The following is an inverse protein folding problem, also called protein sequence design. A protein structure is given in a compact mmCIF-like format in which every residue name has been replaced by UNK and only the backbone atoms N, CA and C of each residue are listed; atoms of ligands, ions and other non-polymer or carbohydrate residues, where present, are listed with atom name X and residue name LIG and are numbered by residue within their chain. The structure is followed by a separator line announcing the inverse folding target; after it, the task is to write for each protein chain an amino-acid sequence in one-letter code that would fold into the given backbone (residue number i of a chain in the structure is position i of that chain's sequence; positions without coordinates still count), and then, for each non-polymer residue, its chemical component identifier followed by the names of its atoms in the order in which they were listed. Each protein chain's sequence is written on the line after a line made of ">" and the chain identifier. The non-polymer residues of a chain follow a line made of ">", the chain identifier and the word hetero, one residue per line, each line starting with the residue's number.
data_IF_520158580951
#
_entry.id   IF_520158580951
#
_cell.length_a   1.000
_cell.length_b   1.000
_cell.length_c   1.000
_cell.angle_alpha   90.00
_cell.angle_beta   90.00
_cell.angle_gamma   90.00
#
_symmetry.space_group_name_H-M   'P 1'
#
loop_
_entity.id
_entity.type
_entity.pdbx_description
1 polymer ?
#
# COMPACT_ATOMS: atom_id res chain seq x y z
N UNK A 1 8.36 -14.38 16.88
CA UNK A 1 9.39 -13.47 16.35
C UNK A 1 9.18 -13.27 14.96
N UNK A 2 8.15 -11.70 15.09
CA UNK A 2 7.96 -11.60 13.52
C UNK A 2 8.62 -10.72 12.74
N UNK A 3 9.52 -10.14 13.54
CA UNK A 3 10.91 -8.90 12.76
C UNK A 3 11.48 -9.68 11.21
N UNK A 4 11.40 -11.04 11.73
CA UNK A 4 12.58 -11.78 10.42
C UNK A 4 11.73 -12.11 8.92
N UNK A 5 9.78 -11.78 9.56
CA UNK A 5 9.34 -11.74 8.44
C UNK A 5 9.25 -10.86 7.74
N UNK A 6 8.95 -9.57 8.13
CA UNK A 6 8.61 -8.36 7.70
C UNK A 6 10.22 -7.89 6.91
N UNK A 7 11.29 -8.00 7.19
CA UNK A 7 12.51 -7.70 6.48
C UNK A 7 12.66 -8.82 5.47
N UNK A 8 12.52 -10.04 5.32
CA UNK A 8 12.62 -10.83 4.18
C UNK A 8 11.25 -10.29 3.58
N UNK A 9 10.19 -10.13 3.68
CA UNK A 9 9.30 -9.78 3.02
C UNK A 9 9.58 -8.50 2.00
N UNK A 10 9.89 -7.64 2.97
CA UNK A 10 10.73 -6.54 2.71
C UNK A 10 11.59 -6.35 1.08
N UNK A 11 12.98 -7.53 1.35
CA UNK A 11 13.43 -7.59 0.65
C UNK A 11 13.21 -8.53 -1.00
N UNK A 12 12.06 -9.31 -0.99
CA UNK A 12 11.47 -10.38 -1.20
C UNK A 12 10.98 -9.59 -2.70
N UNK A 13 9.55 -8.81 -2.48
CA UNK A 13 8.73 -7.96 -2.70
C UNK A 13 9.35 -6.42 -2.83
N UNK A 14 10.28 -5.91 -2.62
CA UNK A 14 10.94 -4.31 -2.36
C UNK A 14 12.21 -4.38 -3.17
N UNK A 15 13.23 -5.52 -3.13
CA UNK A 15 14.24 -5.41 -4.33
C UNK A 15 14.08 -5.82 -5.61
N UNK A 16 13.54 -6.72 -6.21
CA UNK A 16 13.87 -7.53 -7.46
C UNK A 16 13.12 -6.70 -7.99
N UNK A 17 13.64 -5.41 -9.09
CA UNK A 17 13.15 -4.87 -10.50
C UNK A 17 12.03 -3.45 -10.28
N UNK A 18 12.40 -2.80 -9.45
CA UNK A 18 11.54 -1.97 -9.35
C UNK A 18 11.46 -0.64 -9.88
N UNK A 19 10.31 -0.20 -10.46
CA UNK A 19 10.02 0.82 -11.63
C UNK A 19 9.12 1.60 -10.39
N UNK A 20 9.53 2.71 -9.78
CA UNK A 20 8.47 3.54 -8.84
C UNK A 20 8.15 4.58 -9.49
N UNK A 21 6.71 5.26 -9.27
CA UNK A 21 6.31 6.17 -10.31
C UNK A 21 5.56 6.83 -8.92
N UNK A 22 5.81 8.42 -9.34
CA UNK A 22 5.02 9.32 -8.29
C UNK A 22 3.07 9.01 -8.63
N UNK A 23 2.69 9.30 -7.50
CA UNK A 23 1.15 9.24 -7.63
C UNK A 23 0.48 10.46 -8.10
N UNK A 24 -0.55 10.35 -9.29
CA UNK A 24 -1.29 11.30 -9.40
C UNK A 24 -2.31 11.94 -8.72
N UNK A 25 -2.91 12.89 -9.30
CA UNK A 25 -3.53 13.45 -7.80
C UNK A 25 -4.84 12.88 -7.03
N UNK A 26 -5.34 11.90 -8.19
CA UNK A 26 -6.36 11.44 -7.62
C UNK A 26 -5.89 10.14 -6.66
N UNK A 27 -4.78 9.11 -6.85
CA UNK A 27 -4.14 8.88 -6.18
C UNK A 27 -3.83 8.77 -4.93
N UNK A 28 -3.12 10.14 -4.88
CA UNK A 28 -2.45 11.34 -4.03
C UNK A 28 -4.00 11.43 -2.72
N UNK A 29 -5.03 11.83 -2.90
CA UNK A 29 -5.96 11.89 -2.42
C UNK A 29 -6.75 10.98 -2.11
N UNK A 30 -6.52 9.19 -2.79
CA UNK A 30 -7.09 8.08 -2.26
C UNK A 30 -6.05 7.50 -1.23
N UNK A 31 -4.19 7.82 -1.51
CA UNK A 31 -3.45 7.19 -0.54
C UNK A 31 -3.90 8.18 1.13
N UNK A 32 -3.84 9.27 0.83
CA UNK A 32 -4.02 10.34 2.32
C UNK A 32 -5.03 9.57 2.60
N UNK A 33 -5.60 9.10 2.18
CA UNK A 33 -7.61 8.51 2.56
C UNK A 33 -7.19 7.03 3.51
N UNK A 34 -6.17 6.11 2.85
CA UNK A 34 -5.98 5.12 2.90
C UNK A 34 -5.04 5.14 4.12
N UNK A 35 -4.08 6.03 4.24
CA UNK A 35 -3.18 6.51 5.07
C UNK A 35 -3.95 6.84 6.67
N UNK A 36 -4.99 7.24 6.76
CA UNK A 36 -5.60 7.83 7.45
C UNK A 36 -6.65 6.96 8.29
N UNK A 37 -7.19 5.80 7.35
CA UNK A 37 -7.98 4.90 7.87
C UNK A 37 -7.21 3.93 8.82
N UNK A 38 -6.45 3.49 7.62
CA UNK A 38 -4.88 2.58 8.50
C UNK A 38 -4.64 2.60 9.56
N UNK A 39 -4.28 4.48 9.85
CA UNK A 39 -4.19 5.14 11.32
C UNK A 39 -5.33 4.81 12.58
N UNK A 40 -6.22 4.43 12.23
CA UNK A 40 -7.17 4.06 13.06
C UNK A 40 -7.49 2.25 13.05
N UNK A 41 -7.01 1.82 12.72
CA UNK A 41 -6.79 0.23 13.16
C UNK A 41 -6.08 -0.25 14.23
N UNK A 42 -6.05 -1.52 14.98
CA UNK A 42 -5.42 -1.96 15.28
C UNK A 42 -4.46 -2.80 14.82
N UNK A 43 -2.94 -3.02 15.87
CA UNK A 43 -1.53 -3.77 15.08
C UNK A 43 -2.06 -5.00 14.27
N UNK A 44 -3.14 -5.53 15.10
CA UNK A 44 -3.96 -6.98 15.17
C UNK A 44 -4.73 -7.29 14.06
N UNK A 45 -4.93 -6.15 12.95
CA UNK A 45 -6.08 -6.11 12.59
C UNK A 45 -6.18 -7.40 11.17
N UNK A 46 -6.65 -8.11 11.21
CA UNK A 46 -6.63 -9.28 10.01
C UNK A 46 -6.75 -8.87 8.52
N UNK A 47 -5.61 -9.40 7.59
CA UNK A 47 -5.47 -8.90 6.21
C UNK A 47 -6.63 -8.54 5.29
N UNK A 48 -7.86 -9.74 5.91
CA UNK A 48 -9.10 -9.02 5.26
C UNK A 48 -9.83 -7.95 5.25
N UNK A 49 -9.92 -7.81 7.33
CA UNK A 49 -10.67 -6.51 7.33
C UNK A 49 -9.91 -5.72 6.05
N UNK A 50 -8.47 -4.99 6.95
CA UNK A 50 -7.46 -4.58 5.64
C UNK A 50 -7.74 -4.82 4.33
N UNK A 51 -8.24 -5.71 3.96
CA UNK A 51 -8.34 -5.70 2.39
C UNK A 51 -9.14 -4.84 2.12
N UNK A 52 -10.76 -5.01 3.08
CA UNK A 52 -11.68 -4.44 2.74
C UNK A 52 -11.82 -3.27 3.07
N UNK A 53 -11.17 -2.43 3.85
CA UNK A 53 -10.77 -0.66 3.88
C UNK A 53 -10.49 -0.67 2.79
N UNK A 54 -8.89 -0.88 1.97
CA UNK A 54 -8.40 -0.97 0.68
C UNK A 54 -9.65 -0.65 -0.45
N UNK A 55 -10.83 -1.44 -0.58
CA UNK A 55 -11.68 -1.52 -1.31
C UNK A 55 -12.42 -0.28 -1.18
N UNK A 56 -12.95 0.03 0.21
CA UNK A 56 -13.69 0.80 0.50
C UNK A 56 -13.10 2.23 -0.28
N UNK A 57 -11.45 2.62 0.25
CA UNK A 57 -11.13 3.79 -0.33
C UNK A 57 -11.10 3.89 -2.27
N UNK A 58 -10.73 2.58 -2.64
CA UNK A 58 -10.50 2.49 -4.46
C UNK A 58 -12.30 3.02 -4.60
N UNK A 59 -13.57 2.89 -3.79
CA UNK A 59 -14.68 2.92 -4.39
C UNK A 59 -14.80 4.57 -3.80
N UNK A 60 -14.56 5.08 -2.96
CA UNK A 60 -14.98 6.23 -2.49
C UNK A 60 -14.22 7.33 -3.52
N UNK A 61 -13.20 7.27 -3.60
CA UNK A 61 -12.14 7.74 -5.18
C UNK A 61 -12.18 7.94 -6.18
N UNK A 62 -13.53 7.44 -6.98
CA UNK A 62 -14.35 7.09 -8.15
C UNK A 62 -13.51 7.01 -9.32
N UNK A 63 -12.31 5.99 -9.01
CA UNK A 63 -11.20 5.39 -9.69
C UNK A 63 -12.26 4.78 -11.37
N UNK A 64 -11.89 4.65 -11.99
CA UNK A 64 -12.55 4.58 -13.61
C UNK A 64 -12.81 3.23 -13.54
N UNK A 65 -11.85 2.11 -12.95
CA UNK A 65 -12.09 0.94 -12.40
C UNK A 65 -11.56 0.26 -11.16
N UNK A 66 -11.93 -0.54 -10.39
CA UNK A 66 -11.12 -0.75 -9.42
C UNK A 66 -9.61 -1.24 -9.43
N UNK A 67 -9.36 -2.07 -10.52
CA UNK A 67 -8.05 -2.19 -10.68
C UNK A 67 -7.42 -1.52 -10.70
N UNK A 68 -7.66 0.08 -11.54
CA UNK A 68 -6.64 0.82 -11.21
C UNK A 68 -6.07 1.40 -10.13
N UNK A 69 -7.25 1.30 -9.24
CA UNK A 69 -6.51 1.79 -7.56
C UNK A 69 -5.49 0.86 -7.30
N UNK A 70 -5.84 -0.60 -7.60
CA UNK A 70 -4.83 -1.74 -6.95
C UNK A 70 -3.32 -1.50 -7.98
N UNK A 71 -3.47 -1.33 -9.01
CA UNK A 71 -2.43 -0.81 -9.89
C UNK A 71 -1.39 0.25 -9.42
N UNK A 72 -2.28 1.25 -9.22
CA UNK A 72 -1.41 2.36 -8.44
C UNK A 72 -1.02 2.14 -7.02
N UNK A 73 -1.50 1.34 -5.81
CA UNK A 73 -1.19 0.99 -5.24
C UNK A 73 0.58 0.13 -5.21
N UNK A 74 0.23 -0.94 -6.34
CA UNK A 74 1.77 -1.43 -6.45
C UNK A 74 2.96 -0.71 -7.51
N UNK A 75 2.50 0.19 -8.23
CA UNK A 75 3.12 0.75 -8.53
C UNK A 75 3.43 1.73 -8.32
N UNK A 76 2.73 2.72 -7.09
CA UNK A 76 3.55 3.64 -6.66
C UNK A 76 4.13 3.25 -5.03
N UNK A 77 3.86 2.28 -4.61
CA UNK A 77 4.14 1.63 -3.11
C UNK A 77 4.86 0.21 -3.26
N UNK A 78 4.98 -0.14 -4.39
CA UNK A 78 5.58 -1.50 -4.49
C UNK A 78 6.53 -1.60 -5.68
N UNK A 79 6.50 -0.51 -6.25
CA UNK A 79 7.59 -0.24 -7.87
C UNK A 79 7.37 -1.30 -8.71
N UNK A 80 5.77 -2.20 -8.85
CA UNK A 80 5.52 -3.29 -9.82
C UNK A 80 4.02 -2.99 -10.10
N UNK A 81 3.63 -3.79 -11.18
CA UNK A 81 2.29 -3.70 -11.93
C UNK A 81 1.27 -4.59 -11.14
N UNK A 82 1.63 -5.57 -10.13
CA UNK A 82 1.13 -6.12 -9.99
C UNK A 82 1.58 -6.72 -8.56
N UNK A 83 0.69 -7.32 -7.52
CA UNK A 83 1.00 -8.16 -6.64
C UNK A 83 0.35 -8.89 -5.39
N UNK A 84 0.63 -9.83 -4.62
CA UNK A 84 -0.84 -10.49 -3.71
C UNK A 84 -1.47 -9.28 -3.08
N UNK A 85 -2.69 -9.98 -2.56
CA UNK A 85 -3.42 -9.05 -1.78
C UNK A 85 -3.26 -7.87 -0.54
N UNK A 86 -3.19 -6.63 -1.27
CA UNK A 86 -2.53 -5.81 -0.63
C UNK A 86 -3.01 -5.65 0.81
N UNK A 87 -4.16 -6.02 1.63
CA UNK A 87 -4.69 -6.11 2.88
C UNK A 87 -3.66 -7.29 3.29
N UNK A 88 -3.04 -9.01 3.08
CA UNK A 88 -2.56 -9.43 3.46
C UNK A 88 -0.98 -9.03 3.39
N UNK A 89 -0.57 -8.41 2.42
CA UNK A 89 0.72 -7.78 2.21
C UNK A 89 0.77 -6.45 4.00
N UNK A 90 -0.08 -5.90 3.84
CA UNK A 90 -0.38 -4.66 5.33
C UNK A 90 -0.22 -5.52 6.91
N UNK A 91 -1.18 -6.88 6.57
CA UNK A 91 -0.79 -7.88 7.67
C UNK A 91 0.40 -8.15 7.80
N UNK A 92 1.19 -8.57 7.27
CA UNK A 92 2.18 -9.20 7.15
C UNK A 92 3.68 -7.93 7.43
N UNK A 93 3.52 -7.03 6.60
CA UNK A 93 4.18 -5.99 6.46
C UNK A 93 4.68 -5.14 7.98
N UNK A 94 2.76 -5.07 8.33
CA UNK A 94 2.89 -4.00 9.74
C UNK A 94 2.31 -2.69 9.02
N UNK A 95 0.87 -1.98 9.79
CA UNK A 95 -0.08 -1.56 9.56
C UNK A 95 0.74 0.12 9.39
N UNK A 96 2.06 0.36 10.38
CA UNK A 96 2.48 1.43 10.49
C UNK A 96 3.74 1.60 9.60
N UNK A 97 4.28 0.50 9.58
CA UNK A 97 5.52 0.14 8.30
C UNK A 97 4.53 0.49 6.58
N UNK A 98 2.97 0.02 6.94
CA UNK A 98 2.73 0.39 5.42
C UNK A 98 2.52 1.87 5.44
N UNK A 99 2.21 2.40 6.54
CA UNK A 99 2.02 4.11 6.83
C UNK A 99 2.77 4.85 6.39
N UNK A 100 4.19 4.24 6.68
CA UNK A 100 5.18 5.24 6.76
C UNK A 100 5.74 5.04 4.89
N UNK A 101 5.14 3.77 4.11
CA UNK A 101 5.85 3.56 2.77
C UNK A 101 4.59 4.51 1.91
N UNK A 102 3.37 4.73 2.94
CA UNK A 102 2.75 5.41 2.09
C UNK A 102 2.97 7.05 2.44
N UNK A 103 3.81 7.90 3.20
CA UNK A 103 4.28 8.77 3.71
C UNK A 103 5.67 8.99 2.60
N UNK A 104 6.19 7.70 2.26
CA UNK A 104 7.39 8.52 1.95
C UNK A 104 6.92 8.65 -0.06
N UNK A 105 5.97 7.73 -0.36
CA UNK A 105 5.48 7.68 -1.70
C UNK A 105 4.86 9.60 -1.93
N UNK A 106 3.85 9.70 -0.73
CA UNK A 106 3.50 10.76 -0.95
C UNK A 106 4.61 12.11 -1.05
N UNK A 107 5.78 11.94 -0.50
CA UNK A 107 6.77 12.94 -0.26
C UNK A 107 7.56 12.83 -1.52
N UNK A 108 7.43 12.24 -2.57
CA UNK A 108 8.51 11.67 -3.59
C UNK A 108 9.62 10.65 -3.32
N UNK A 109 9.73 10.17 -2.36
CA UNK A 109 10.81 9.57 -1.93
C UNK A 109 11.53 8.16 -2.53
N UNK A 110 10.06 7.58 -2.90
CA UNK A 110 10.30 6.53 -3.40
C UNK A 110 10.63 6.39 -5.28
N UNK A 111 10.55 7.57 -5.98
CA UNK A 111 10.30 7.79 -7.40
C UNK A 111 11.30 8.42 -7.09
N UNK A 112 12.51 7.65 -7.83
CA UNK A 112 13.87 7.86 -8.33
C UNK A 112 14.42 7.71 -9.71
#
# INVERSE_FOLDING_TARGET
>A
ELVGYAISYFEDFVKPTKSFRAPDDLERSALEDLWARLGALDAGTSGEDIQSIVYEVGKAHEFANLRDWFTALYEVLLGQSQGPRFGGFTALYGIEETRQLISDALAGKLAT
#
